data_IF_730700782945
#
_entry.id   IF_730700782945
#
_cell.length_a   1.000
_cell.length_b   1.000
_cell.length_c   1.000
_cell.angle_alpha   90.00
_cell.angle_beta   90.00
_cell.angle_gamma   90.00
#
_symmetry.space_group_name_H-M   'P 1'
#
loop_
_entity.id
_entity.type
_entity.pdbx_description
1 polymer ?
#
# COMPACT_ATOMS: atom_id res chain seq x y z
N UNK A 1 -26.33 12.25 -13.46
CA UNK A 1 -26.43 11.97 -14.84
C UNK A 1 -27.60 11.52 -15.66
N UNK A 2 -27.14 12.11 -16.84
CA UNK A 2 -28.59 11.98 -17.49
C UNK A 2 -28.19 10.47 -18.42
N UNK A 3 -29.18 9.46 -17.91
CA UNK A 3 -29.07 8.20 -18.04
C UNK A 3 -29.08 8.16 -19.69
N UNK A 4 -27.93 7.84 -20.39
CA UNK A 4 -27.92 7.92 -21.74
C UNK A 4 -28.00 6.44 -21.97
N UNK A 5 -29.63 6.26 -22.37
CA UNK A 5 -30.04 4.70 -22.48
C UNK A 5 -29.55 4.65 -23.68
N UNK A 6 -29.12 3.44 -23.90
CA UNK A 6 -28.84 3.09 -25.69
C UNK A 6 -30.55 3.15 -26.35
N UNK A 7 -30.93 3.63 -27.54
CA UNK A 7 -31.93 4.04 -27.48
C UNK A 7 -33.20 2.38 -27.78
N UNK A 8 -33.15 1.32 -27.26
CA UNK A 8 -33.51 0.25 -28.06
C UNK A 8 -33.47 -0.05 -25.99
N UNK A 9 -33.47 0.48 -24.99
CA UNK A 9 -33.97 0.22 -24.10
C UNK A 9 -35.35 0.48 -23.50
N UNK A 10 -36.06 -0.53 -23.08
CA UNK A 10 -37.61 -0.02 -22.32
C UNK A 10 -37.34 0.89 -21.25
N UNK A 11 -38.47 1.61 -21.22
CA UNK A 11 -38.30 2.48 -20.12
C UNK A 11 -38.19 2.13 -18.51
N UNK A 12 -38.99 1.13 -18.20
CA UNK A 12 -38.43 -0.01 -17.14
C UNK A 12 -37.63 0.03 -16.74
N UNK A 13 -36.71 -0.86 -18.06
CA UNK A 13 -35.32 -1.00 -17.35
C UNK A 13 -34.35 0.16 -17.35
N UNK A 14 -34.53 1.75 -18.01
CA UNK A 14 -34.30 2.46 -17.08
C UNK A 14 -34.14 3.14 -16.24
N UNK A 15 -35.71 3.07 -15.27
CA UNK A 15 -36.26 3.30 -14.20
C UNK A 15 -34.98 2.30 -13.25
N UNK A 16 -35.23 1.12 -13.47
CA UNK A 16 -34.21 0.28 -12.93
C UNK A 16 -32.95 0.29 -12.91
N UNK A 17 -32.31 0.64 -14.06
CA UNK A 17 -30.73 0.65 -13.85
C UNK A 17 -30.32 1.92 -12.97
N UNK A 18 -31.23 2.96 -13.28
CA UNK A 18 -30.73 4.07 -12.33
C UNK A 18 -31.37 4.67 -10.86
N UNK A 19 -32.20 3.26 -10.23
CA UNK A 19 -32.08 3.26 -8.99
C UNK A 19 -31.17 2.10 -8.67
N UNK A 20 -31.01 0.94 -9.44
CA UNK A 20 -29.79 0.39 -8.80
C UNK A 20 -28.32 1.02 -8.64
N UNK A 21 -28.27 1.87 -9.65
CA UNK A 21 -27.10 2.89 -9.39
C UNK A 21 -27.10 3.87 -8.35
N UNK A 22 -27.52 4.37 -8.06
CA UNK A 22 -28.19 4.87 -6.81
C UNK A 22 -28.40 4.12 -5.54
N UNK A 23 -28.87 2.99 -5.53
CA UNK A 23 -28.56 2.61 -4.21
C UNK A 23 -26.94 1.69 -4.49
N UNK A 24 -26.34 1.35 -5.03
CA UNK A 24 -25.02 0.97 -5.16
C UNK A 24 -24.29 2.47 -4.71
N UNK A 25 -24.07 3.28 -5.21
CA UNK A 25 -23.79 4.48 -4.62
C UNK A 25 -23.46 4.80 -3.19
N UNK A 26 -25.09 5.19 -2.43
CA UNK A 26 -25.38 4.85 -1.24
C UNK A 26 -24.70 3.63 -0.45
N UNK A 27 -24.59 2.52 -0.99
CA UNK A 27 -23.32 1.29 -0.34
C UNK A 27 -22.18 1.67 -0.10
N UNK A 28 -22.10 1.95 -1.42
CA UNK A 28 -20.24 2.81 -1.73
C UNK A 28 -19.80 3.87 -0.53
N UNK A 29 -21.05 4.51 -0.46
CA UNK A 29 -20.96 5.75 0.27
C UNK A 29 -21.20 5.41 2.13
N UNK A 30 -21.75 4.71 1.92
CA UNK A 30 -21.96 4.00 3.99
C UNK A 30 -20.24 3.21 4.14
N UNK A 31 -19.78 2.78 3.20
CA UNK A 31 -18.40 1.70 3.71
C UNK A 31 -17.45 3.08 3.82
N UNK A 32 -17.07 4.12 2.74
CA UNK A 32 -16.14 5.15 2.88
C UNK A 32 -16.46 6.08 4.45
N UNK A 33 -18.05 6.06 4.76
CA UNK A 33 -18.18 6.65 6.29
C UNK A 33 -17.51 5.95 7.25
N UNK A 34 -18.43 4.40 7.54
CA UNK A 34 -17.69 4.03 8.26
C UNK A 34 -15.89 3.37 8.37
N UNK A 35 -15.32 3.61 7.37
CA UNK A 35 -14.01 3.59 7.25
C UNK A 35 -12.84 4.98 8.05
N UNK A 36 -14.18 5.75 7.55
CA UNK A 36 -13.47 7.36 7.73
C UNK A 36 -14.04 7.36 9.82
N UNK A 37 -14.80 7.04 9.96
CA UNK A 37 -15.25 6.63 11.06
C UNK A 37 -14.24 5.78 12.30
N UNK A 38 -13.45 4.86 11.29
CA UNK A 38 -12.90 3.94 12.12
C UNK A 38 -11.62 4.53 12.04
N UNK A 39 -11.03 5.20 10.86
CA UNK A 39 -9.89 6.05 11.41
C UNK A 39 -10.03 7.07 12.60
N UNK A 40 -10.63 7.73 12.01
CA UNK A 40 -11.57 8.96 13.01
C UNK A 40 -11.03 8.61 14.92
N UNK A 41 -11.34 7.52 15.37
CA UNK A 41 -11.08 6.68 16.46
C UNK A 41 -10.09 7.14 16.91
N UNK A 42 -9.17 6.27 15.94
CA UNK A 42 -7.61 6.28 16.96
C UNK A 42 -6.56 7.56 15.62
N UNK A 43 -7.42 8.58 15.56
CA UNK A 43 -6.98 9.91 15.25
C UNK A 43 -5.87 10.95 16.16
N UNK A 44 -5.82 10.39 17.42
CA UNK A 44 -4.87 10.54 18.39
C UNK A 44 -3.86 9.98 18.92
N UNK A 45 -3.89 8.30 18.53
CA UNK A 45 -2.25 7.75 18.60
C UNK A 45 -1.38 8.28 16.98
N UNK A 46 -1.76 8.33 16.24
CA UNK A 46 -0.97 8.78 15.47
C UNK A 46 -1.70 9.48 14.06
N UNK A 47 -0.64 10.62 13.22
CA UNK A 47 -0.81 11.55 12.01
C UNK A 47 -1.48 11.00 11.09
N UNK A 48 -0.84 9.68 10.85
CA UNK A 48 -1.38 9.11 9.44
C UNK A 48 -3.03 9.02 9.58
N UNK A 49 -3.40 8.48 11.00
CA UNK A 49 -5.19 8.15 11.12
C UNK A 49 -5.74 9.23 10.92
N UNK A 50 -5.12 10.51 11.11
CA UNK A 50 -6.03 11.42 10.80
C UNK A 50 -6.30 12.27 9.34
N UNK A 51 -4.81 11.73 8.67
CA UNK A 51 -4.90 12.00 7.26
C UNK A 51 -5.54 10.81 6.23
N UNK A 52 -5.87 10.12 6.90
CA UNK A 52 -6.66 8.39 6.58
C UNK A 52 -7.75 9.18 6.68
N UNK A 53 -8.67 9.09 7.51
CA UNK A 53 -9.72 9.94 8.03
C UNK A 53 -10.49 11.21 6.69
N UNK A 54 -9.22 12.02 7.24
CA UNK A 54 -9.85 13.06 5.92
C UNK A 54 -9.91 12.69 4.66
N UNK A 55 -9.17 12.27 4.09
CA UNK A 55 -9.13 11.15 2.67
C UNK A 55 -10.42 10.52 2.61
N UNK A 56 -11.05 9.37 3.89
CA UNK A 56 -12.00 8.74 3.76
C UNK A 56 -13.41 9.88 3.97
N UNK A 57 -13.22 10.53 4.32
CA UNK A 57 -14.03 11.53 4.13
C UNK A 57 -14.27 12.10 3.24
N UNK A 58 -13.48 13.02 2.18
CA UNK A 58 -13.82 13.44 1.32
C UNK A 58 -14.04 12.10 0.01
N UNK A 59 -14.02 11.12 0.45
CA UNK A 59 -14.52 9.82 -0.89
C UNK A 59 -15.68 10.11 -0.54
N UNK A 60 -16.09 9.95 1.21
CA UNK A 60 -17.92 9.84 0.94
C UNK A 60 -18.03 10.93 0.28
N UNK A 61 -18.20 12.09 0.68
CA UNK A 61 -18.67 13.17 -0.02
C UNK A 61 -18.73 12.92 -1.47
N UNK A 62 -17.40 12.66 -1.92
CA UNK A 62 -17.16 12.49 -3.60
C UNK A 62 -18.24 11.38 -3.86
N UNK A 63 -18.45 10.59 -3.39
CA UNK A 63 -19.31 9.35 -3.84
C UNK A 63 -20.92 9.77 -3.97
N UNK A 64 -21.00 10.27 -2.87
CA UNK A 64 -22.24 10.79 -2.09
C UNK A 64 -22.63 11.86 -3.16
N UNK A 65 -22.35 12.90 -3.87
CA UNK A 65 -22.45 13.54 -5.14
C UNK A 65 -23.61 13.12 -5.99
N UNK A 66 -22.98 11.82 -6.34
CA UNK A 66 -24.18 11.09 -7.74
C UNK A 66 -25.33 10.63 -7.41
N UNK A 67 -25.65 10.24 -6.25
CA UNK A 67 -27.12 10.11 -6.28
C UNK A 67 -27.78 11.71 -5.82
N UNK A 68 -26.78 12.37 -4.66
CA UNK A 68 -27.99 13.61 -5.28
C UNK A 68 -28.21 14.25 -6.26
N UNK A 69 -26.98 14.32 -6.98
CA UNK A 69 -27.11 14.85 -8.45
C UNK A 69 -28.65 14.23 -9.67
N UNK A 70 -28.40 12.75 -9.42
CA UNK A 70 -29.50 12.15 -9.99
C UNK A 70 -30.24 12.46 -9.65
N UNK A 71 -31.47 13.39 -8.65
CA UNK A 71 -32.42 13.67 -8.08
C UNK A 71 -32.31 15.22 -8.70
N UNK A 72 -31.62 16.00 -8.98
CA UNK A 72 -32.22 16.86 -10.01
C UNK A 72 -32.25 17.00 -10.67
N UNK A 73 -33.25 17.16 -11.22
CA UNK A 73 -34.30 17.49 -13.08
C UNK A 73 -32.91 17.56 -14.07
N UNK A 74 -32.53 16.78 -14.61
CA UNK A 74 -31.17 17.33 -15.35
C UNK A 74 -31.51 17.15 -17.26
N UNK A 75 -31.95 18.10 -17.31
CA UNK A 75 -31.47 18.54 -18.70
C UNK A 75 -30.41 19.58 -18.61
N UNK A 76 -29.59 19.22 -17.46
CA UNK A 76 -28.75 20.11 -16.93
C UNK A 76 -27.69 19.64 -17.95
N UNK A 77 -27.13 20.88 -18.34
CA UNK A 77 -25.79 21.51 -19.37
C UNK A 77 -24.55 20.66 -19.42
N UNK A 78 -23.93 20.42 -20.53
CA UNK A 78 -22.88 19.53 -20.80
C UNK A 78 -21.66 20.53 -19.90
N UNK A 79 -21.67 21.66 -19.61
CA UNK A 79 -20.95 22.11 -18.64
C UNK A 79 -21.03 21.97 -17.09
N UNK A 80 -21.84 21.38 -16.53
CA UNK A 80 -21.95 21.23 -15.03
C UNK A 80 -21.76 19.46 -15.35
N UNK A 81 -22.01 18.81 -16.20
CA UNK A 81 -21.38 17.46 -16.03
C UNK A 81 -20.17 17.73 -16.32
N UNK A 82 -19.22 17.93 -17.10
CA UNK A 82 -17.85 18.06 -17.21
C UNK A 82 -17.50 18.66 -16.21
N UNK A 83 -18.08 19.93 -15.34
CA UNK A 83 -17.31 19.77 -13.55
C UNK A 83 -17.67 19.08 -13.13
N UNK A 84 -18.41 18.20 -12.86
CA UNK A 84 -18.64 17.02 -12.12
C UNK A 84 -17.40 16.09 -12.14
N UNK A 85 -17.52 15.86 -13.00
CA UNK A 85 -16.10 14.88 -13.78
C UNK A 85 -14.78 15.31 -13.51
N UNK A 86 -14.52 16.74 -13.64
CA UNK A 86 -13.05 17.03 -12.97
C UNK A 86 -13.43 17.42 -11.83
N UNK A 87 -14.12 17.56 -11.48
CA UNK A 87 -14.19 17.35 -9.57
C UNK A 87 -14.09 15.30 -9.05
N UNK A 88 -14.46 14.90 -10.18
CA UNK A 88 -13.95 12.97 -9.74
C UNK A 88 -12.57 13.12 -9.72
N UNK A 89 -11.57 13.73 -11.18
CA UNK A 89 -10.42 14.02 -10.88
C UNK A 89 -9.40 14.56 -9.95
N UNK A 90 -10.35 14.59 -8.50
CA UNK A 90 -9.48 15.07 -7.63
C UNK A 90 -9.03 13.96 -6.63
N UNK A 91 -9.91 12.88 -6.42
CA UNK A 91 -9.85 11.81 -6.30
C UNK A 91 -7.87 11.17 -6.23
N UNK A 92 -7.92 11.63 -7.47
CA UNK A 92 -6.44 11.01 -8.02
C UNK A 92 -5.27 11.18 -6.86
N UNK A 93 -5.37 12.57 -6.28
CA UNK A 93 -4.44 13.21 -5.32
C UNK A 93 -4.82 12.86 -3.73
N UNK A 94 -5.80 12.08 -3.75
CA UNK A 94 -6.01 11.31 -2.43
C UNK A 94 -5.31 9.98 -2.56
N UNK A 95 -5.56 9.27 -3.71
CA UNK A 95 -4.70 7.93 -3.79
C UNK A 95 -3.25 8.36 -3.82
N UNK A 96 -2.91 9.34 -4.36
CA UNK A 96 -1.26 9.64 -4.58
C UNK A 96 -0.72 9.80 -3.03
N UNK A 97 -1.50 11.11 -2.02
CA UNK A 97 -1.19 11.24 -1.30
C UNK A 97 -1.12 9.82 0.36
N UNK A 98 -2.06 9.22 0.00
CA UNK A 98 -2.45 7.69 0.63
C UNK A 98 -1.02 7.20 0.77
N UNK A 99 -0.62 6.70 -0.73
CA UNK A 99 0.20 5.86 -0.95
C UNK A 99 1.30 6.38 -0.51
N UNK A 100 1.85 7.84 -0.73
CA UNK A 100 2.86 8.79 -0.19
C UNK A 100 3.39 8.68 1.08
N UNK A 101 2.24 8.99 1.97
CA UNK A 101 1.98 8.75 3.76
C UNK A 101 2.48 7.55 3.92
N UNK A 102 2.23 6.75 3.16
CA UNK A 102 2.67 5.18 3.93
C UNK A 102 4.44 5.10 3.37
N UNK A 103 4.59 5.29 2.09
CA UNK A 103 6.13 5.08 1.90
C UNK A 103 6.88 6.47 2.50
N UNK A 104 6.32 7.39 2.46
CA UNK A 104 7.43 8.13 3.45
C UNK A 104 6.54 9.30 4.25
N UNK A 105 6.54 9.03 5.47
CA UNK A 105 5.81 9.38 6.70
C UNK A 105 5.72 11.14 6.90
N UNK A 106 4.85 11.71 7.34
CA UNK A 106 5.27 13.40 7.31
C UNK A 106 5.03 14.07 6.29
N UNK A 107 5.02 13.28 4.69
CA UNK A 107 5.08 14.03 3.30
C UNK A 107 4.31 15.07 3.73
N UNK A 108 2.67 14.31 3.59
CA UNK A 108 1.44 14.93 3.55
C UNK A 108 1.37 16.17 4.62
N UNK A 109 1.70 17.47 4.04
CA UNK A 109 1.60 18.70 4.89
C UNK A 109 0.62 19.95 3.87
N UNK A 110 0.34 21.13 4.69
CA UNK A 110 -0.71 21.36 3.83
C UNK A 110 -0.07 22.15 2.26
N UNK A 111 1.45 22.97 2.65
CA UNK A 111 2.02 23.29 1.54
C UNK A 111 1.88 22.70 0.48
N UNK A 112 2.48 21.22 0.81
CA UNK A 112 2.36 20.03 -0.35
C UNK A 112 1.24 19.99 -0.59
N UNK A 113 0.69 19.78 -0.34
CA UNK A 113 -1.54 19.57 -0.94
C UNK A 113 -1.80 20.91 -1.70
N UNK A 114 -1.29 21.81 -1.49
CA UNK A 114 -1.49 22.82 -2.16
C UNK A 114 -0.65 22.81 -3.96
N UNK A 115 0.19 22.73 -3.47
CA UNK A 115 1.57 22.79 -4.24
C UNK A 115 1.27 21.76 -5.48
N UNK A 116 0.51 20.62 -5.08
CA UNK A 116 0.08 19.36 -5.99
C UNK A 116 -1.04 19.89 -6.55
N UNK A 117 -2.08 20.19 -5.83
CA UNK A 117 -3.43 20.48 -6.57
C UNK A 117 -3.30 22.00 -6.91
N UNK A 118 -2.50 22.80 -7.17
CA UNK A 118 -2.81 24.13 -7.56
C UNK A 118 -2.89 24.23 -9.44
N UNK A 119 -2.51 23.69 -9.84
CA UNK A 119 -2.53 23.54 -11.48
C UNK A 119 -3.80 23.22 -11.55
N UNK A 120 -4.61 22.03 -11.25
CA UNK A 120 -5.65 21.32 -11.25
C UNK A 120 -6.75 22.09 -10.87
N UNK A 121 -6.54 23.17 -9.74
CA UNK A 121 -7.56 23.95 -9.03
C UNK A 121 -7.71 25.35 -10.48
N UNK A 122 -6.50 25.72 -10.33
CA UNK A 122 -6.67 26.64 -11.47
C UNK A 122 -7.41 26.54 -12.90
N UNK A 123 -7.23 25.23 -13.12
CA UNK A 123 -7.71 24.73 -14.23
C UNK A 123 -9.24 24.53 -14.24
N UNK A 124 -9.60 24.19 -13.21
CA UNK A 124 -11.29 23.92 -12.39
C UNK A 124 -11.97 24.76 -12.78
N UNK A 125 -11.26 26.12 -12.08
CA UNK A 125 -11.83 27.60 -11.50
C UNK A 125 -11.51 28.37 -13.12
N UNK A 126 -10.76 27.87 -13.60
CA UNK A 126 -11.22 28.62 -15.51
C UNK A 126 -12.28 28.03 -16.12
N UNK A 127 -12.22 26.87 -16.21
CA UNK A 127 -13.38 25.91 -16.49
C UNK A 127 -14.74 26.40 -16.17
N UNK A 128 -14.81 26.47 -14.82
CA UNK A 128 -16.08 26.81 -14.21
C UNK A 128 -16.49 28.10 -14.46
N UNK A 129 -15.79 29.36 -14.63
CA UNK A 129 -15.73 30.44 -14.75
C UNK A 129 -16.09 31.24 -16.45
N UNK A 130 -15.29 30.66 -17.41
CA UNK A 130 -15.39 30.82 -18.48
C UNK A 130 -16.23 29.59 -19.57
N UNK A 131 -16.46 28.60 -19.17
CA UNK A 131 -17.46 27.56 -19.61
C UNK A 131 -15.99 26.84 -20.93
N UNK A 132 -15.37 27.32 -21.34
CA UNK A 132 -14.42 26.84 -22.50
C UNK A 132 -13.85 25.37 -22.41
N UNK A 133 -14.09 24.87 -23.00
CA UNK A 133 -13.71 23.42 -23.40
C UNK A 133 -12.06 23.37 -23.10
N UNK A 134 -11.49 24.31 -23.88
CA UNK A 134 -9.73 23.98 -23.51
C UNK A 134 -9.07 24.22 -22.13
N UNK A 135 -9.91 24.72 -21.36
CA UNK A 135 -9.62 24.31 -19.44
C UNK A 135 -9.58 23.15 -18.99
N UNK A 136 -10.81 22.36 -19.88
CA UNK A 136 -11.40 21.04 -19.59
C UNK A 136 -10.16 19.82 -19.98
N UNK A 137 -9.63 20.46 -21.31
CA UNK A 137 -8.50 19.19 -22.04
C UNK A 137 -7.31 19.85 -21.62
N UNK A 138 -7.17 20.98 -21.37
CA UNK A 138 -5.39 20.91 -20.44
C UNK A 138 -5.50 20.34 -19.27
N UNK A 139 -6.57 19.95 -18.21
CA UNK A 139 -6.46 20.03 -17.06
C UNK A 139 -6.63 18.46 -16.97
N UNK A 140 -7.22 17.72 -17.90
CA UNK A 140 -6.75 16.02 -17.95
C UNK A 140 -5.56 15.91 -18.46
N UNK A 141 -4.96 16.08 -19.73
CA UNK A 141 -3.48 16.44 -19.96
C UNK A 141 -2.50 16.76 -18.60
N UNK A 142 -3.25 17.75 -18.14
CA UNK A 142 -1.99 17.77 -16.92
C UNK A 142 -2.35 16.96 -15.82
N UNK A 143 -3.27 16.40 -15.76
CA UNK A 143 -3.27 15.52 -14.54
C UNK A 143 -2.92 13.85 -15.07
N UNK A 144 -2.79 13.63 -16.17
CA UNK A 144 -1.83 12.25 -16.70
C UNK A 144 -0.28 12.74 -16.59
N UNK A 145 -0.07 14.31 -16.74
CA UNK A 145 1.22 14.39 -16.91
C UNK A 145 1.96 13.72 -15.67
N UNK A 146 0.65 14.60 -14.09
CA UNK A 146 0.64 14.54 -12.78
C UNK A 146 1.27 13.16 -12.36
N UNK A 147 0.29 11.97 -13.07
CA UNK A 147 0.11 10.75 -12.98
C UNK A 147 1.40 9.66 -12.80
N UNK A 148 1.84 10.45 -14.20
CA UNK A 148 3.18 10.01 -15.00
C UNK A 148 4.65 9.99 -13.43
N UNK A 149 4.31 11.40 -13.67
CA UNK A 149 5.44 12.04 -12.17
C UNK A 149 5.58 11.25 -11.15
N UNK A 150 4.30 11.22 -10.41
CA UNK A 150 3.88 10.60 -9.58
C UNK A 150 4.10 8.88 -9.36
N UNK A 151 3.98 8.12 -10.34
CA UNK A 151 4.09 6.77 -10.94
C UNK A 151 5.88 6.14 -10.97
N UNK A 152 6.58 7.32 -11.25
CA UNK A 152 7.84 7.06 -11.39
C UNK A 152 8.47 7.95 -9.69
N UNK A 153 7.48 8.61 -9.36
CA UNK A 153 8.46 9.05 -7.52
C UNK A 153 8.16 7.92 -6.54
N UNK A 154 6.83 7.29 -6.72
CA UNK A 154 6.40 6.08 -5.97
C UNK A 154 7.41 5.26 -6.09
N UNK A 155 7.87 4.56 -7.31
CA UNK A 155 8.81 3.88 -7.39
C UNK A 155 9.83 3.80 -7.31
N UNK A 156 10.36 5.26 -6.93
CA UNK A 156 11.43 5.43 -6.29
C UNK A 156 11.75 5.60 -4.68
N UNK A 157 10.45 5.59 -4.09
CA UNK A 157 9.77 5.91 -2.71
C UNK A 157 9.75 4.33 -2.62
N UNK A 158 9.37 3.49 -2.99
CA UNK A 158 9.25 2.00 -2.75
C UNK A 158 10.60 1.44 -2.69
N UNK A 159 10.98 1.46 -3.77
CA UNK A 159 12.80 1.17 -3.41
C UNK A 159 13.47 1.19 -2.01
N UNK A 160 13.41 3.09 -1.51
CA UNK A 160 13.79 3.58 -0.76
C UNK A 160 12.53 3.05 0.68
N UNK A 161 12.20 3.05 0.29
CA UNK A 161 10.75 2.29 1.59
C UNK A 161 11.63 0.20 1.73
N UNK A 162 11.72 -0.09 0.82
CA UNK A 162 12.07 -1.52 0.70
C UNK A 162 13.33 -1.86 1.71
N UNK A 163 14.49 -0.92 1.04
CA UNK A 163 15.50 -0.85 2.09
C UNK A 163 15.58 -0.46 2.84
N UNK A 164 14.89 0.25 3.32
CA UNK A 164 14.93 0.22 4.83
C UNK A 164 14.18 -0.64 5.84
N UNK A 165 13.32 -1.34 5.37
CA UNK A 165 12.57 -2.53 6.09
C UNK A 165 13.51 -3.39 5.79
N UNK A 166 14.58 -3.64 4.58
CA UNK A 166 15.31 -4.89 5.07
C UNK A 166 16.56 -4.95 6.14
N UNK A 167 16.30 -3.25 6.38
CA UNK A 167 17.77 -3.33 7.34
C UNK A 167 17.20 -3.27 8.77
N UNK A 168 15.65 -3.12 8.49
CA UNK A 168 15.20 -3.04 10.00
C UNK A 168 14.23 -4.58 10.85
N UNK A 169 13.81 -5.26 9.89
CA UNK A 169 13.45 -5.88 9.79
C UNK A 169 13.58 -7.14 8.90
N UNK A 170 13.17 -9.02 9.93
CA UNK A 170 13.11 -9.84 9.38
C UNK A 170 12.66 -10.28 7.99
N UNK A 171 11.49 -10.46 8.28
CA UNK A 171 10.54 -10.41 6.77
C UNK A 171 10.25 -8.83 6.40
N UNK A 172 10.47 -9.50 4.95
CA UNK A 172 10.64 -7.60 3.93
C UNK A 172 9.36 -8.73 2.68
N UNK A 173 8.42 -8.37 3.06
CA UNK A 173 7.38 -8.83 1.87
C UNK A 173 7.01 -7.63 1.12
N UNK A 174 7.59 -7.55 -0.55
CA UNK A 174 7.44 -6.54 -1.69
C UNK A 174 5.82 -6.67 -1.69
N UNK A 175 5.44 -7.87 -1.75
CA UNK A 175 3.90 -7.89 -2.74
C UNK A 175 2.94 -6.73 -2.56
N UNK A 176 2.89 -6.23 -1.09
CA UNK A 176 1.63 -5.94 -1.16
C UNK A 176 1.87 -4.49 -1.68
N UNK A 177 3.31 -3.98 -1.99
CA UNK A 177 3.46 -2.66 -2.51
C UNK A 177 3.23 -2.39 -3.99
N UNK A 178 3.53 -3.49 -4.42
CA UNK A 178 3.34 -3.96 -6.30
C UNK A 178 1.40 -3.71 -6.21
N UNK A 179 1.05 -4.35 -5.29
CA UNK A 179 -0.27 -4.73 -5.55
C UNK A 179 -1.18 -3.26 -5.36
N UNK A 180 -0.60 -1.96 -3.99
CA UNK A 180 -1.35 -0.80 -3.87
C UNK A 180 -0.90 -0.19 -5.10
N UNK A 181 0.40 -0.60 -6.14
CA UNK A 181 0.34 0.53 -7.09
C UNK A 181 -0.39 -0.26 -8.69
N UNK A 182 -0.60 -1.25 -8.48
CA UNK A 182 -1.55 -2.10 -9.70
C UNK A 182 -2.96 -1.96 -9.26
N UNK A 183 -3.28 -1.57 -7.87
CA UNK A 183 -4.65 -1.06 -7.15
C UNK A 183 -5.35 0.62 -7.76
N UNK A 184 -3.78 1.22 -7.69
CA UNK A 184 -4.10 2.52 -7.75
C UNK A 184 -4.37 2.90 -9.73
N UNK A 185 -3.07 2.02 -10.38
CA UNK A 185 -3.10 1.80 -12.05
C UNK A 185 -4.80 1.53 -12.43
N UNK A 186 -5.47 0.71 -11.79
CA UNK A 186 -6.43 -0.23 -12.21
C UNK A 186 -7.62 0.70 -11.84
N UNK A 187 -7.78 1.45 -11.16
CA UNK A 187 -8.69 2.67 -10.39
C UNK A 187 -8.73 3.83 -11.46
N UNK A 188 -7.67 4.21 -11.88
CA UNK A 188 -7.06 5.24 -12.69
C UNK A 188 -8.38 4.79 -14.25
N UNK A 189 -7.63 3.58 -14.72
CA UNK A 189 -7.62 3.18 -15.66
C UNK A 189 -9.25 2.73 -16.06
N UNK A 190 -9.92 2.49 -14.56
CA UNK A 190 -11.20 2.16 -14.71
C UNK A 190 -12.17 4.12 -14.84
N UNK A 191 -11.68 4.53 -14.46
CA UNK A 191 -11.94 6.15 -14.27
C UNK A 191 -11.68 6.77 -15.76
N UNK A 192 -10.82 6.67 -16.11
CA UNK A 192 -10.57 6.78 -17.53
C UNK A 192 -11.46 6.33 -18.39
N UNK A 193 -12.18 4.94 -18.25
CA UNK A 193 -13.25 4.45 -18.86
C UNK A 193 -14.34 4.89 -18.84
N UNK A 194 -15.24 4.87 -17.58
CA UNK A 194 -15.68 5.85 -17.25
C UNK A 194 -16.13 6.87 -18.05
N UNK A 195 -14.92 7.85 -17.79
CA UNK A 195 -15.10 9.17 -18.89
C UNK A 195 -15.49 9.26 -20.78
N UNK A 196 -15.00 7.72 -21.11
CA UNK A 196 -15.92 7.56 -22.55
C UNK A 196 -16.76 6.72 -22.71
N UNK A 197 -17.32 6.29 -21.82
CA UNK A 197 -18.22 5.40 -21.53
C UNK A 197 -19.71 5.62 -21.01
N UNK A 198 -20.34 6.27 -21.09
CA UNK A 198 -21.85 7.11 -20.36
C UNK A 198 -22.64 5.49 -20.23
N UNK A 199 -22.79 5.13 -19.29
CA UNK A 199 -23.47 3.95 -19.26
C UNK A 199 -23.71 3.59 -17.59
N UNK A 200 -24.73 3.29 -17.18
CA UNK A 200 -25.34 3.22 -15.86
C UNK A 200 -24.62 2.11 -14.99
N UNK A 201 -23.92 0.92 -16.33
CA UNK A 201 -23.55 -0.18 -15.76
C UNK A 201 -21.89 0.16 -15.99
N UNK A 202 -21.27 0.63 -16.68
CA UNK A 202 -19.97 0.97 -15.92
C UNK A 202 -19.65 2.35 -14.92
N UNK A 203 -20.93 2.92 -14.49
CA UNK A 203 -20.55 3.54 -13.64
C UNK A 203 -20.64 2.91 -11.80
N UNK A 204 -21.52 1.86 -11.94
CA UNK A 204 -21.83 0.83 -10.99
C UNK A 204 -20.11 0.11 -10.73
N UNK A 205 -19.51 -0.51 -12.19
CA UNK A 205 -18.60 -1.14 -11.93
C UNK A 205 -17.35 -0.38 -11.48
N UNK A 206 -17.02 1.33 -12.52
CA UNK A 206 -16.33 1.86 -11.82
C UNK A 206 -16.45 1.71 -10.21
N UNK A 207 -17.04 2.39 -9.62
CA UNK A 207 -17.47 2.59 -8.16
C UNK A 207 -17.48 1.57 -6.92
N UNK A 208 -17.79 0.23 -7.55
CA UNK A 208 -17.66 -1.22 -6.82
C UNK A 208 -16.47 -1.45 -6.98
N UNK A 209 -15.41 -1.18 -8.01
CA UNK A 209 -13.95 -1.32 -8.36
C UNK A 209 -13.42 -0.81 -7.30
N UNK A 210 -13.68 0.42 -7.09
CA UNK A 210 -12.66 1.64 -6.41
C UNK A 210 -13.39 1.25 -4.94
N UNK A 211 -14.27 0.97 -4.95
CA UNK A 211 -14.34 0.71 -2.95
C UNK A 211 -13.81 -0.48 -2.95
N UNK A 212 -13.74 -1.57 -3.51
CA UNK A 212 -13.16 -3.41 -3.39
C UNK A 212 -11.84 -2.42 -3.11
N UNK A 213 -11.41 -2.08 -4.10
CA UNK A 213 -9.84 -1.43 -4.00
C UNK A 213 -9.20 -0.73 -2.48
N UNK A 214 -10.27 0.10 -2.17
CA UNK A 214 -9.89 1.12 -0.63
C UNK A 214 -10.65 -0.08 0.51
N UNK A 215 -11.19 -0.97 -0.36
CA UNK A 215 -11.43 -1.93 1.36
C UNK A 215 -10.12 -3.27 1.05
N UNK A 216 -9.55 -3.38 -0.02
CA UNK A 216 -8.46 -4.03 0.34
C UNK A 216 -6.88 -3.73 1.06
N UNK A 217 -7.01 -2.31 0.41
CA UNK A 217 -5.93 -1.63 0.83
C UNK A 217 -6.13 -1.10 2.55
N UNK A 218 -7.06 -0.97 2.70
CA UNK A 218 -7.35 -0.35 4.52
C UNK A 218 -7.56 -2.19 4.91
N UNK A 219 -7.81 -2.90 4.87
CA UNK A 219 -7.84 -4.54 5.19
C UNK A 219 -6.05 -4.45 5.68
N UNK A 220 -5.60 -4.31 4.52
CA UNK A 220 -3.71 -4.76 4.29
C UNK A 220 -3.00 -4.08 5.11
N UNK A 221 -3.45 -2.56 5.67
CA UNK A 221 -3.05 -1.59 6.13
C UNK A 221 -3.10 -1.55 7.64
N UNK A 222 -4.24 -2.14 8.13
CA UNK A 222 -4.22 -2.82 9.50
C UNK A 222 -3.90 -3.51 9.84
N UNK A 223 -3.31 -4.65 8.86
CA UNK A 223 -2.80 -6.24 9.20
C UNK A 223 -1.22 -5.54 8.81
N UNK A 224 -0.52 -4.35 8.34
CA UNK A 224 0.69 -4.00 8.35
C UNK A 224 1.08 -2.85 9.43
N UNK A 225 0.24 -2.05 9.75
CA UNK A 225 0.06 -0.76 10.63
C UNK A 225 1.52 -0.59 11.52
N UNK A 226 2.05 -1.56 12.37
CA UNK A 226 2.51 -1.55 13.52
C UNK A 226 4.05 -1.62 12.43
N UNK A 227 4.24 -2.56 11.93
CA UNK A 227 5.49 -2.15 11.26
C UNK A 227 5.65 -0.67 10.14
N UNK A 228 4.21 -0.56 9.62
CA UNK A 228 5.01 1.11 9.03
C UNK A 228 5.25 2.29 10.23
N UNK A 229 5.08 2.16 11.22
CA UNK A 229 5.02 2.68 12.34
C UNK A 229 6.50 2.59 13.05
N UNK A 230 7.02 1.57 12.96
CA UNK A 230 7.95 1.21 13.49
C UNK A 230 8.99 2.25 12.17
N UNK A 231 8.89 1.31 11.11
CA UNK A 231 9.73 2.40 9.94
C UNK A 231 9.52 3.69 10.00
N UNK A 232 8.29 4.41 10.21
CA UNK A 232 8.34 5.79 10.49
C UNK A 232 9.30 6.57 11.47
N UNK A 233 9.57 5.89 12.62
CA UNK A 233 9.98 6.00 14.20
C UNK A 233 11.35 5.78 13.50
N UNK A 234 12.05 4.92 12.93
CA UNK A 234 13.83 4.75 12.00
C UNK A 234 13.97 5.73 11.01
N UNK A 235 13.05 6.60 10.17
CA UNK A 235 13.17 7.47 9.47
C UNK A 235 13.17 8.57 10.06
N UNK A 236 12.58 9.20 11.12
CA UNK A 236 13.03 10.13 12.09
C UNK A 236 14.30 10.09 12.72
N UNK A 237 14.96 9.11 13.16
CA UNK A 237 15.77 8.74 14.05
C UNK A 237 17.42 9.58 12.95
N UNK A 238 18.05 10.12 13.94
CA UNK A 238 19.50 10.30 13.06
C UNK A 238 20.32 9.70 13.53
N UNK A 239 21.23 9.11 12.82
CA UNK A 239 22.45 7.79 12.56
C UNK A 239 23.43 8.52 13.50
N UNK A 240 23.79 7.39 14.72
CA UNK A 240 24.71 7.93 15.68
C UNK A 240 26.59 8.47 14.95
N UNK A 241 27.33 8.58 15.13
CA UNK A 241 28.16 8.83 15.43
C UNK A 241 29.61 7.66 15.41
N UNK A 242 29.96 7.06 14.32
CA UNK A 242 30.81 5.71 14.49
C UNK A 242 31.94 5.62 15.08
N UNK A 243 32.40 6.22 15.90
CA UNK A 243 33.47 6.29 16.89
C UNK A 243 32.78 5.36 17.75
N UNK A 244 33.98 4.52 18.08
CA UNK A 244 33.55 3.15 19.49
C UNK A 244 32.61 2.54 19.45
N UNK A 245 32.32 1.76 18.44
CA UNK A 245 30.74 0.88 17.80
C UNK A 245 31.31 -0.47 18.48
N UNK A 246 30.52 -1.11 19.99
CA UNK A 246 30.45 -2.10 20.31
C UNK A 246 30.53 -2.98 19.55
N UNK A 247 30.86 -4.44 20.11
CA UNK A 247 30.71 -5.60 18.92
C UNK A 247 29.72 -6.45 20.11
N UNK A 248 28.27 -6.98 19.57
CA UNK A 248 27.71 -7.88 19.72
C UNK A 248 27.08 -8.90 19.86
N UNK A 249 28.47 -9.58 19.12
CA UNK A 249 28.75 -10.92 18.57
C UNK A 249 28.48 -12.36 19.51
N UNK A 250 28.68 -11.79 20.82
CA UNK A 250 28.34 -13.28 21.87
C UNK A 250 26.87 -12.80 22.31
N UNK A 251 26.46 -11.63 22.17
CA UNK A 251 25.01 -11.46 22.88
C UNK A 251 24.34 -12.01 21.72
N UNK A 252 23.99 -11.73 20.82
CA UNK A 252 23.30 -12.24 19.54
C UNK A 252 23.30 -13.56 19.49
N UNK A 253 24.48 -14.30 19.25
CA UNK A 253 24.91 -15.72 19.42
C UNK A 253 23.80 -16.40 20.02
N UNK A 254 24.29 -16.19 21.89
CA UNK A 254 23.28 -16.59 22.69
C UNK A 254 22.05 -16.74 22.69
N UNK A 255 21.56 -15.31 22.35
CA UNK A 255 20.04 -15.07 21.82
C UNK A 255 19.41 -15.98 20.56
N UNK A 256 20.42 -16.00 19.84
CA UNK A 256 19.88 -16.76 18.65
C UNK A 256 20.12 -18.56 18.57
N UNK A 257 21.24 -18.80 19.29
CA UNK A 257 21.75 -20.27 19.68
C UNK A 257 20.50 -20.74 20.32
N UNK A 258 21.03 -20.20 21.55
CA UNK A 258 19.95 -20.76 23.12
C UNK A 258 18.73 -20.36 22.99
N UNK A 259 18.12 -19.35 23.05
CA UNK A 259 16.82 -18.76 23.09
C UNK A 259 16.11 -18.80 21.25
N UNK A 260 17.03 -19.60 19.94
CA UNK A 260 16.08 -19.53 19.06
C UNK A 260 15.26 -17.76 18.83
N UNK A 261 15.74 -16.81 18.78
CA UNK A 261 14.98 -15.64 18.80
C UNK A 261 14.74 -15.67 17.06
N UNK A 262 15.55 -15.72 16.26
CA UNK A 262 15.41 -15.93 14.98
C UNK A 262 14.26 -17.07 14.36
N UNK A 263 13.51 -17.46 15.29
CA UNK A 263 12.18 -18.25 14.93
C UNK A 263 11.15 -17.35 15.02
N UNK A 264 11.10 -15.93 15.83
CA UNK A 264 10.17 -15.25 15.67
C UNK A 264 10.07 -14.73 14.36
N UNK A 265 8.82 -14.88 13.83
CA UNK A 265 8.42 -14.41 12.72
C UNK A 265 8.82 -13.01 12.18
N UNK A 266 7.87 -12.11 12.97
CA UNK A 266 8.13 -10.68 12.97
C UNK A 266 9.43 -9.67 14.61
N UNK A 267 10.49 -10.53 14.25
CA UNK A 267 11.44 -9.62 15.10
C UNK A 267 12.17 -9.11 14.35
N UNK A 268 12.27 -7.75 15.05
CA UNK A 268 12.31 -6.60 14.44
C UNK A 268 14.01 -6.22 15.31
N UNK A 269 15.07 -5.54 14.52
CA UNK A 269 16.18 -4.86 15.18
C UNK A 269 16.31 -3.96 16.39
N UNK A 270 15.15 -3.43 16.13
CA UNK A 270 14.45 -2.73 17.97
C UNK A 270 13.98 -3.85 18.63
N UNK A 271 13.41 -4.89 18.80
CA UNK A 271 13.33 -5.53 19.67
C UNK A 271 14.66 -6.65 20.16
N UNK A 272 15.24 -6.90 18.78
CA UNK A 272 16.64 -7.26 19.24
C UNK A 272 17.47 -6.72 20.27
N UNK A 273 17.59 -5.67 19.75
CA UNK A 273 18.09 -4.10 20.49
C UNK A 273 17.96 -4.31 22.05
N UNK A 274 16.70 -4.38 22.16
CA UNK A 274 15.97 -4.46 23.86
C UNK A 274 16.63 -5.74 24.29
N UNK A 275 16.68 -6.55 23.74
CA UNK A 275 17.04 -7.77 24.16
C UNK A 275 18.63 -7.99 24.85
N UNK A 276 19.17 -7.25 23.97
CA UNK A 276 20.73 -6.93 24.11
C UNK A 276 21.06 -5.95 25.34
N UNK A 277 19.99 -5.05 25.49
CA UNK A 277 20.03 -3.78 26.42
C UNK A 277 20.87 -3.11 25.82
N UNK A 278 20.38 -2.67 24.18
CA UNK A 278 21.29 -1.60 23.59
C UNK A 278 20.81 -0.69 22.62
N UNK A 279 20.69 0.17 21.78
CA UNK A 279 19.79 0.86 20.97
C UNK A 279 19.73 0.21 19.85
N UNK A 280 18.53 0.48 19.17
CA UNK A 280 18.29 0.29 17.75
C UNK A 280 19.48 0.94 16.47
N UNK A 281 20.18 1.91 16.60
CA UNK A 281 20.88 2.72 16.04
C UNK A 281 22.27 1.94 16.08
N UNK A 282 22.90 1.48 17.00
CA UNK A 282 23.95 0.86 16.93
C UNK A 282 24.34 -0.38 16.36
N UNK A 283 22.73 -1.30 16.94
CA UNK A 283 22.86 -2.55 16.23
C UNK A 283 22.46 -2.36 15.03
N UNK A 284 22.38 -1.78 14.32
CA UNK A 284 21.97 -1.36 12.86
C UNK A 284 23.27 -1.12 11.71
N UNK A 285 24.39 -0.14 12.61
CA UNK A 285 25.13 0.30 12.45
C UNK A 285 26.70 -0.97 12.30
N UNK A 286 26.23 -1.85 13.59
CA UNK A 286 27.25 -3.08 13.88
C UNK A 286 26.92 -3.92 12.64
N UNK A 287 25.65 -4.32 12.58
CA UNK A 287 25.21 -5.15 11.28
C UNK A 287 25.74 -5.05 10.21
N UNK A 288 25.61 -3.66 10.00
CA UNK A 288 26.20 -2.51 8.59
C UNK A 288 27.77 -2.15 7.84
N UNK A 289 28.04 -2.36 9.67
CA UNK A 289 29.58 -1.43 8.97
C UNK A 289 30.35 -3.29 9.01
N UNK A 290 30.11 -3.67 10.28
CA UNK A 290 31.05 -5.11 10.96
C UNK A 290 30.75 -6.26 10.30
N UNK A 291 29.57 -6.84 9.91
CA UNK A 291 29.03 -7.80 9.52
C UNK A 291 28.74 -7.51 7.76
N UNK A 292 28.72 -6.14 7.58
CA UNK A 292 28.44 -5.99 5.88
C UNK A 292 27.24 -6.84 5.47
N UNK A 293 26.20 -6.95 6.42
CA UNK A 293 25.20 -7.49 6.00
C UNK A 293 23.59 -6.52 6.70
N UNK A 294 22.83 -6.48 5.91
CA UNK A 294 21.27 -6.21 6.08
C UNK A 294 21.03 -6.92 7.48
N UNK A 295 19.75 -6.63 8.20
CA UNK A 295 19.27 -7.59 9.17
C UNK A 295 18.02 -8.80 8.62
N UNK A 296 17.80 -8.32 7.64
CA UNK A 296 16.82 -9.44 7.26
C UNK A 296 17.83 -10.54 6.63
N UNK A 297 18.39 -10.52 6.16
CA UNK A 297 19.13 -11.13 5.75
C UNK A 297 20.67 -12.27 6.49
N UNK A 298 20.35 -11.57 7.65
CA UNK A 298 21.59 -12.44 8.36
C UNK A 298 20.45 -13.24 9.72
N UNK A 299 19.24 -12.70 10.15
CA UNK A 299 18.08 -13.22 10.73
C UNK A 299 17.93 -14.55 9.75
N UNK A 300 18.08 -14.55 8.46
CA UNK A 300 17.48 -15.47 7.72
C UNK A 300 18.63 -16.18 7.28
N UNK A 301 19.59 -16.14 7.51
CA UNK A 301 21.17 -16.78 7.44
C UNK A 301 20.94 -17.71 8.77
N UNK A 302 20.55 -17.69 9.87
CA UNK A 302 20.21 -18.61 10.97
C UNK A 302 19.02 -19.29 10.54
N UNK A 303 17.22 -18.69 9.70
CA UNK A 303 16.71 -19.39 9.85
C UNK A 303 17.14 -20.60 8.66
N UNK A 304 17.69 -20.51 7.79
CA UNK A 304 17.95 -21.11 6.94
C UNK A 304 18.86 -22.48 7.52
N UNK A 305 19.73 -22.19 8.24
CA UNK A 305 20.50 -22.99 9.32
C UNK A 305 20.13 -23.90 9.81
N UNK A 306 18.78 -23.60 10.92
CA UNK A 306 17.81 -24.48 11.06
C UNK A 306 16.97 -25.26 10.52
N UNK A 307 16.67 -25.00 9.21
CA UNK A 307 15.81 -25.53 8.11
C UNK A 307 16.71 -26.50 7.51
N UNK A 308 17.89 -26.24 6.81
CA UNK A 308 19.39 -27.31 6.51
C UNK A 308 19.19 -28.28 7.87
N UNK A 309 19.52 -28.29 8.57
CA UNK A 309 19.11 -29.22 9.94
C UNK A 309 17.96 -29.80 9.84
N UNK A 310 16.61 -29.85 9.61
CA UNK A 310 15.33 -30.24 9.34
C UNK A 310 15.56 -31.12 8.32
N UNK A 311 16.12 -30.47 6.96
CA UNK A 311 16.13 -31.10 5.83
C UNK A 311 17.12 -32.60 5.80
N UNK A 312 18.82 -32.30 6.60
CA UNK A 312 19.51 -32.89 6.43
C UNK A 312 19.27 -34.33 7.37
N UNK A 313 18.46 -34.23 8.19
CA UNK A 313 17.31 -35.48 8.98
C UNK A 313 17.11 -36.54 8.09
N UNK A 314 17.08 -36.23 6.87
CA UNK A 314 16.46 -37.31 5.61
C UNK A 314 15.48 -37.56 5.65
N UNK A 315 14.16 -37.11 6.79
CA UNK A 315 13.05 -37.20 7.52
C UNK A 315 12.40 -36.00 6.88
N UNK A 316 11.89 -36.31 5.43
CA UNK A 316 11.00 -35.25 4.33
C UNK A 316 9.66 -35.52 4.58
N UNK A 317 9.20 -36.00 6.09
CA UNK A 317 7.97 -35.91 6.77
C UNK A 317 7.06 -34.76 6.75
N UNK A 318 8.12 -33.60 6.99
CA UNK A 318 7.52 -32.21 6.95
C UNK A 318 7.66 -31.34 5.46
N UNK A 319 6.14 -30.81 5.48
CA UNK A 319 5.92 -30.10 3.97
C UNK A 319 6.84 -28.44 4.22
N UNK A 320 7.34 -28.00 2.83
CA UNK A 320 8.13 -26.60 3.26
C UNK A 320 7.29 -26.00 3.62
N UNK A 321 6.46 -25.57 3.85
CA UNK A 321 5.33 -25.27 4.05
C UNK A 321 5.51 -24.72 6.20
N UNK A 322 5.82 -26.30 6.55
CA UNK A 322 5.53 -26.33 8.10
C UNK A 322 7.39 -26.42 8.46
N UNK A 323 7.84 -26.52 7.14
CA UNK A 323 9.42 -26.39 7.99
C UNK A 323 9.34 -24.47 7.94
N UNK A 324 9.29 -24.20 7.00
CA UNK A 324 9.19 -22.34 7.09
C UNK A 324 8.21 -21.82 7.92
N UNK A 325 7.57 -22.21 8.32
CA UNK A 325 6.61 -21.67 9.68
C UNK A 325 7.73 -21.84 10.72
N UNK A 326 8.14 -23.08 11.05
CA UNK A 326 8.47 -23.39 12.31
C UNK A 326 9.95 -22.81 12.51
N UNK A 327 11.01 -22.16 11.07
CA UNK A 327 12.35 -21.86 11.80
C UNK A 327 11.75 -20.16 11.13
N UNK A 328 10.53 -19.57 11.04
CA UNK A 328 10.08 -18.62 11.79
C UNK A 328 9.93 -17.11 10.12
N UNK A 329 9.51 -18.05 9.04
CA UNK A 329 8.97 -17.37 7.99
C UNK A 329 7.82 -17.03 7.78
N UNK A 330 7.50 -16.02 7.54
CA UNK A 330 5.80 -15.73 7.21
C UNK A 330 5.17 -16.21 6.15
N UNK A 331 6.46 -16.54 5.07
CA UNK A 331 5.71 -17.56 4.12
C UNK A 331 6.38 -18.82 3.45
N UNK A 332 5.95 -19.72 2.78
CA UNK A 332 6.88 -20.31 1.87
C UNK A 332 7.88 -19.56 1.02
N UNK A 333 7.22 -18.63 0.05
CA UNK A 333 7.80 -18.03 -0.85
C UNK A 333 8.82 -17.37 -0.47
N UNK A 334 9.17 -16.52 0.67
CA UNK A 334 10.22 -16.03 1.16
C UNK A 334 10.90 -16.87 1.68
N UNK A 335 10.63 -17.77 2.33
CA UNK A 335 12.12 -19.25 2.75
C UNK A 335 12.30 -19.64 1.77
N UNK A 336 11.67 -19.94 0.50
CA UNK A 336 12.33 -20.68 -1.11
C UNK A 336 13.21 -19.70 -1.64
N UNK A 337 12.59 -18.35 -1.74
CA UNK A 337 14.01 -17.24 -1.88
C UNK A 337 15.24 -17.02 -1.40
N UNK A 338 14.71 -17.19 0.11
CA UNK A 338 16.27 -17.15 1.17
C UNK A 338 17.12 -18.57 0.93
N UNK A 339 16.59 -19.45 1.00
CA UNK A 339 16.91 -20.70 0.82
C UNK A 339 18.01 -20.83 -0.67
N UNK A 340 16.98 -20.45 -1.68
CA UNK A 340 17.47 -20.55 -3.45
C UNK A 340 18.45 -19.55 -3.33
N UNK A 341 18.84 -17.91 -2.04
CA UNK A 341 19.99 -17.11 -2.54
C UNK A 341 21.25 -18.09 -1.87
N UNK A 342 20.98 -18.68 -1.02
CA UNK A 342 21.62 -19.50 0.07
C UNK A 342 22.55 -20.67 -0.94
N UNK A 343 21.77 -21.51 -1.49
CA UNK A 343 22.19 -22.57 -1.83
C UNK A 343 22.11 -23.15 -3.65
N UNK A 344 21.64 -21.96 -4.13
CA UNK A 344 21.84 -21.99 -5.51
C UNK A 344 20.45 -23.04 -6.25
N UNK A 345 19.88 -23.83 -5.26
CA UNK A 345 18.51 -24.52 -5.38
C UNK A 345 17.79 -25.09 -4.16
N UNK A 346 16.74 -25.79 -4.76
CA UNK A 346 15.42 -25.66 -4.16
C UNK A 346 15.05 -26.19 -2.79
N UNK A 347 14.63 -25.98 -1.85
CA UNK A 347 14.34 -26.76 -0.43
C UNK A 347 14.61 -28.40 -0.91
N UNK A 348 13.79 -28.23 -1.66
CA UNK A 348 13.18 -29.96 -2.34
C UNK A 348 14.29 -30.53 -3.22
N UNK A 349 14.71 -30.14 -3.78
CA UNK A 349 16.06 -30.33 -4.10
C UNK A 349 17.26 -30.75 -3.42
N UNK A 350 17.00 -29.99 -2.43
CA UNK A 350 18.25 -30.53 -1.89
C UNK A 350 18.32 -31.51 -0.53
N UNK A 351 17.14 -31.83 0.11
CA UNK A 351 16.38 -32.83 0.63
C UNK A 351 16.78 -33.92 0.03
N UNK A 352 16.17 -34.31 -1.20
CA UNK A 352 16.21 -35.49 -2.77
C UNK A 352 18.02 -35.75 -2.62
N UNK A 353 19.23 -34.37 -2.87
CA UNK A 353 20.08 -34.62 -3.15
C UNK A 353 21.14 -35.19 -2.11
N UNK A 354 20.34 -34.71 -0.83
CA UNK A 354 20.79 -35.30 0.45
C UNK A 354 20.57 -36.81 0.89
N UNK A 355 19.67 -36.92 0.18
CA UNK A 355 18.59 -38.44 0.40
C UNK A 355 19.55 -39.93 -0.15
N UNK A 356 20.50 -39.00 -1.92
CA UNK A 356 21.12 -40.14 -2.55
C UNK A 356 22.96 -40.10 -2.10
N UNK A 357 22.74 -39.27 -0.91
CA UNK A 357 24.48 -39.85 -0.95
C UNK A 357 24.22 -39.89 0.78
N UNK A 358 23.03 -40.40 1.06
CA UNK A 358 23.30 -41.39 2.54
C UNK A 358 22.76 -42.82 1.82
#
# INVERSE_FOLDING_TARGET
MPVFFPPNLSMDTAVFLGTAENFVYGLCSAYFIYECATYFRHRREQRFYRTAAAIMAFWFLLVLKDPIYSCIDTQLHRHLYRTLLLVDMSAVFTCVFFVVELLSPIYVTWSRIVQNSAFYLLMLVLYIVTANDIFFDINIVGMAVYCLIWAVRIAVLTKRYHYIVRQNFSSADKRWMWRAIAMFLSVLAAWIYSCYVESSISNIAYIVIVTVVWAAVNHHYRKVGRSIDEVRQIMSEKQPALEGMPDFSAEVEALFVEKKLHRNHDLSVSQLAREIGTNRSYLSAWLNNTLGTNFCDFVNGYRIADAEAMLAGGDCSMTQDEIATTVGFNSLSTFRRAFIKKHGITPRQYCRDKRHKK
#
